data_IF_218276219705
#
_entry.id   IF_218276219705
#
_cell.length_a   1.000
_cell.length_b   1.000
_cell.length_c   1.000
_cell.angle_alpha   90.00
_cell.angle_beta   90.00
_cell.angle_gamma   90.00
#
_symmetry.space_group_name_H-M   'P 1'
#
loop_
_entity.id
_entity.type
_entity.pdbx_description
1 polymer ?
#
# COMPACT_ATOMS: atom_id res chain seq x y z
N UNK A 1 -27.08 -54.15 -36.25
CA UNK A 1 -25.63 -52.68 -37.12
C UNK A 1 -25.16 -51.57 -36.06
N UNK A 2 -24.24 -52.14 -35.46
CA UNK A 2 -23.30 -50.54 -34.73
C UNK A 2 -23.04 -49.80 -35.62
N UNK A 3 -22.37 -48.36 -35.78
CA UNK A 3 -21.49 -48.20 -34.77
C UNK A 3 -21.85 -46.36 -34.23
N UNK A 4 -21.33 -46.35 -32.94
CA UNK A 4 -21.22 -45.13 -32.38
C UNK A 4 -20.04 -43.91 -32.76
N UNK A 5 -20.20 -42.77 -32.05
CA UNK A 5 -19.07 -41.64 -32.30
C UNK A 5 -18.18 -41.81 -31.12
N UNK A 6 -16.83 -41.51 -30.99
CA UNK A 6 -15.77 -41.39 -30.30
C UNK A 6 -15.71 -40.78 -29.05
N UNK A 7 -15.19 -41.47 -27.71
CA UNK A 7 -14.40 -41.47 -26.57
C UNK A 7 -13.31 -39.85 -26.76
N UNK A 8 -13.29 -38.98 -25.86
CA UNK A 8 -12.11 -38.41 -25.35
C UNK A 8 -11.80 -38.57 -24.42
N UNK A 9 -10.09 -38.69 -24.74
CA UNK A 9 -8.88 -38.75 -23.53
C UNK A 9 -9.18 -38.29 -22.39
N UNK A 10 -8.95 -38.65 -21.60
CA UNK A 10 -8.66 -38.83 -20.25
C UNK A 10 -7.03 -38.74 -19.53
N UNK A 11 -6.30 -38.25 -20.04
CA UNK A 11 -4.76 -37.90 -19.57
C UNK A 11 -4.62 -38.55 -17.96
N UNK A 12 -4.68 -40.06 -17.45
CA UNK A 12 -4.18 -39.75 -16.32
C UNK A 12 -2.86 -40.36 -16.20
N UNK A 13 -1.98 -39.17 -15.52
CA UNK A 13 -0.60 -39.06 -15.37
C UNK A 13 -0.43 -40.53 -14.13
N UNK A 14 0.51 -41.44 -14.06
CA UNK A 14 0.80 -42.60 -13.76
C UNK A 14 2.16 -42.69 -13.40
N UNK A 15 2.87 -42.12 -11.71
CA UNK A 15 4.18 -43.09 -11.68
C UNK A 15 3.50 -44.03 -11.00
N UNK A 16 4.52 -45.16 -10.17
CA UNK A 16 5.70 -44.75 -10.11
C UNK A 16 7.31 -46.00 -10.08
N UNK A 17 8.44 -46.02 -9.57
CA UNK A 17 9.26 -46.60 -9.02
C UNK A 17 9.93 -47.79 -9.91
N UNK A 18 11.68 -48.16 -9.60
CA UNK A 18 12.58 -47.66 -9.24
C UNK A 18 13.57 -48.56 -9.83
N UNK A 19 14.71 -48.61 -9.37
CA UNK A 19 16.34 -49.15 -8.83
C UNK A 19 17.20 -48.92 -10.55
N UNK A 20 18.64 -48.56 -10.04
CA UNK A 20 19.37 -49.18 -9.29
C UNK A 20 20.04 -48.06 -9.22
N UNK A 21 21.06 -48.18 -7.86
CA UNK A 21 22.19 -47.72 -7.19
C UNK A 21 23.77 -48.16 -7.87
N UNK A 22 25.03 -47.20 -7.75
CA UNK A 22 25.48 -47.51 -6.23
C UNK A 22 26.63 -46.29 -6.10
N UNK A 23 26.80 -46.40 -4.47
CA UNK A 23 27.70 -45.36 -3.40
C UNK A 23 29.25 -46.08 -3.43
N UNK A 24 29.58 -45.66 -3.05
CA UNK A 24 30.13 -44.66 -1.78
C UNK A 24 31.17 -43.57 -1.59
N UNK A 25 30.72 -42.19 -1.29
CA UNK A 25 32.16 -41.80 -0.25
C UNK A 25 31.85 -40.72 0.79
N UNK A 26 31.79 -41.43 2.29
CA UNK A 26 31.67 -40.31 2.90
C UNK A 26 32.40 -39.24 3.54
N UNK A 27 31.92 -38.49 3.69
CA UNK A 27 32.61 -37.16 4.62
C UNK A 27 31.56 -35.95 4.90
N UNK A 28 31.45 -36.59 6.20
CA UNK A 28 31.24 -35.33 7.22
C UNK A 28 30.29 -33.98 7.62
N UNK A 29 29.19 -34.08 7.69
CA UNK A 29 28.44 -32.86 8.30
C UNK A 29 29.17 -31.48 8.34
N UNK A 30 28.28 -31.05 7.97
CA UNK A 30 28.30 -29.37 8.97
C UNK A 30 26.80 -28.57 8.47
N UNK A 31 26.00 -28.36 9.65
CA UNK A 31 24.41 -27.81 9.46
C UNK A 31 24.76 -26.60 9.53
N UNK A 32 23.97 -26.17 7.73
CA UNK A 32 23.71 -24.58 7.54
C UNK A 32 22.94 -24.01 8.83
N UNK A 33 23.24 -23.47 10.13
CA UNK A 33 22.53 -22.69 10.63
C UNK A 33 22.06 -21.29 9.60
N UNK A 34 20.91 -21.23 9.48
CA UNK A 34 20.35 -19.90 9.35
C UNK A 34 20.25 -19.18 10.14
N UNK A 35 21.61 -18.22 10.04
CA UNK A 35 21.59 -16.96 10.93
C UNK A 35 20.54 -16.08 10.88
N UNK A 36 19.82 -15.46 11.97
CA UNK A 36 18.99 -14.36 11.24
C UNK A 36 19.68 -13.07 11.06
N UNK A 37 18.81 -12.84 10.15
CA UNK A 37 19.35 -11.06 9.59
C UNK A 37 18.88 -10.50 10.93
N UNK A 38 19.95 -10.04 11.61
CA UNK A 38 19.70 -9.03 12.71
C UNK A 38 18.96 -7.70 11.54
N UNK A 39 17.75 -6.89 11.73
CA UNK A 39 17.95 -6.01 10.99
C UNK A 39 18.66 -4.94 11.81
N UNK A 40 19.86 -4.48 11.03
CA UNK A 40 20.31 -3.43 11.76
C UNK A 40 18.86 -2.28 12.53
N UNK A 41 19.75 -1.17 13.53
CA UNK A 41 19.28 -0.36 14.12
C UNK A 41 18.22 0.66 12.77
N UNK A 42 17.22 1.04 12.63
CA UNK A 42 16.29 1.62 11.05
C UNK A 42 17.35 2.68 10.93
N UNK A 43 18.51 2.36 9.80
CA UNK A 43 18.83 3.71 9.49
C UNK A 43 18.60 5.04 9.24
N UNK A 44 18.34 5.68 10.34
CA UNK A 44 18.41 6.78 9.86
C UNK A 44 18.40 7.87 8.59
N UNK A 45 17.46 7.32 7.53
CA UNK A 45 17.84 7.78 6.17
C UNK A 45 18.44 9.28 5.85
N UNK A 46 19.53 9.14 5.49
CA UNK A 46 20.55 10.53 4.93
C UNK A 46 20.10 11.98 5.62
N UNK A 47 19.66 12.04 6.50
CA UNK A 47 19.27 13.85 6.53
C UNK A 47 20.85 14.06 7.25
N UNK A 48 22.17 13.48 7.04
CA UNK A 48 23.08 13.70 7.52
C UNK A 48 23.74 14.78 6.32
N UNK A 49 23.79 15.65 6.55
CA UNK A 49 24.54 17.10 5.44
C UNK A 49 23.78 18.27 5.43
N UNK A 50 22.52 18.24 5.27
CA UNK A 50 21.61 19.45 5.04
C UNK A 50 22.10 20.68 6.11
N UNK A 51 22.49 21.79 5.95
CA UNK A 51 22.41 22.94 6.90
C UNK A 51 20.95 23.70 7.03
N UNK A 52 20.25 23.34 6.15
CA UNK A 52 18.91 24.07 6.13
C UNK A 52 18.08 23.29 6.92
N UNK A 53 17.13 23.58 7.56
CA UNK A 53 15.83 22.93 7.93
C UNK A 53 14.92 22.03 7.07
N UNK A 54 14.31 21.49 7.36
CA UNK A 54 13.50 20.34 6.19
C UNK A 54 12.70 21.41 6.33
N UNK A 55 12.03 22.50 6.57
CA UNK A 55 10.93 23.70 6.16
C UNK A 55 11.37 24.40 5.03
N UNK A 56 12.59 25.07 5.11
CA UNK A 56 13.37 25.40 4.45
C UNK A 56 13.47 24.93 3.19
N UNK A 57 14.24 23.67 3.29
CA UNK A 57 14.26 22.78 1.97
C UNK A 57 12.91 22.59 1.47
N UNK A 58 11.70 22.38 2.11
CA UNK A 58 10.36 22.62 1.05
C UNK A 58 9.89 23.71 0.58
N UNK A 59 10.49 24.36 1.09
CA UNK A 59 9.94 25.95 0.67
C UNK A 59 10.40 26.50 -0.51
N UNK A 60 11.77 25.69 -0.83
CA UNK A 60 12.69 25.86 -1.67
C UNK A 60 12.41 24.96 -3.06
N UNK A 61 11.95 23.66 -2.59
CA UNK A 61 11.54 22.85 -3.39
C UNK A 61 10.59 23.02 -4.19
N UNK A 62 9.76 23.41 -3.54
CA UNK A 62 8.12 24.10 -3.99
C UNK A 62 8.41 25.24 -4.96
N UNK A 63 9.28 25.96 -4.47
CA UNK A 63 9.47 27.42 -5.92
C UNK A 63 10.06 26.36 -7.03
N UNK A 64 11.16 25.72 -6.65
CA UNK A 64 11.78 25.33 -8.44
C UNK A 64 10.87 24.57 -8.81
N UNK A 65 10.05 23.79 -8.51
CA UNK A 65 8.64 23.03 -8.77
C UNK A 65 7.71 23.73 -9.86
N UNK A 66 7.19 24.63 -8.93
CA UNK A 66 6.03 25.52 -9.50
C UNK A 66 6.56 26.83 -9.98
N UNK A 67 7.48 27.32 -9.58
CA UNK A 67 7.52 28.72 -9.80
C UNK A 67 8.41 28.48 -11.06
N UNK A 68 10.23 27.84 -11.13
CA UNK A 68 10.69 27.70 -11.66
C UNK A 68 10.81 26.76 -12.82
N UNK A 69 9.61 25.94 -12.72
CA UNK A 69 9.49 24.55 -13.30
C UNK A 69 10.29 23.77 -14.00
N UNK A 70 11.27 23.43 -12.93
CA UNK A 70 12.31 22.71 -12.84
C UNK A 70 12.21 21.01 -12.89
N UNK A 71 12.91 20.22 -13.52
CA UNK A 71 12.64 18.42 -13.35
C UNK A 71 13.12 17.94 -12.25
N UNK A 72 12.58 17.14 -11.67
CA UNK A 72 13.28 16.48 -10.93
C UNK A 72 14.53 16.37 -10.60
N UNK A 73 15.33 15.88 -11.85
CA UNK A 73 17.11 15.73 -11.78
C UNK A 73 17.32 16.89 -11.65
N UNK A 74 16.94 18.24 -12.22
CA UNK A 74 17.99 19.35 -12.24
C UNK A 74 17.47 19.81 -10.35
N UNK A 75 16.47 19.84 -9.84
CA UNK A 75 15.98 19.70 -8.61
C UNK A 75 17.32 19.31 -7.38
N UNK A 76 17.46 18.08 -8.09
CA UNK A 76 18.66 17.38 -7.23
C UNK A 76 19.76 18.13 -7.28
N UNK A 77 20.33 18.48 -8.73
CA UNK A 77 21.57 18.83 -8.95
C UNK A 77 21.29 20.49 -7.68
N UNK A 78 20.68 21.27 -7.90
CA UNK A 78 20.49 22.28 -7.36
C UNK A 78 20.85 21.81 -5.82
N UNK A 79 19.64 21.16 -5.14
CA UNK A 79 19.81 20.81 -4.02
C UNK A 79 21.25 20.24 -3.17
N UNK A 80 21.99 20.03 -3.75
CA UNK A 80 23.36 19.25 -3.66
C UNK A 80 24.46 20.12 -3.96
N UNK A 81 24.08 21.20 -5.16
CA UNK A 81 24.82 22.37 -5.40
C UNK A 81 24.92 23.23 -4.23
N UNK A 82 23.78 23.58 -3.55
CA UNK A 82 23.39 24.27 -2.30
C UNK A 82 23.76 23.59 -0.81
N UNK A 83 24.19 22.46 -1.29
CA UNK A 83 24.74 21.75 0.31
C UNK A 83 22.80 21.66 1.04
N UNK A 84 22.01 20.97 0.43
CA UNK A 84 20.68 20.74 0.97
C UNK A 84 20.73 18.86 1.06
N UNK A 85 22.08 18.89 0.91
CA UNK A 85 21.90 16.75 0.82
C UNK A 85 22.06 16.43 -0.77
N UNK A 86 22.40 15.33 -0.74
CA UNK A 86 22.21 14.84 -2.08
C UNK A 86 20.83 13.70 -2.15
N UNK A 87 20.05 14.54 -2.14
CA UNK A 87 18.79 13.80 -2.76
C UNK A 87 18.22 13.44 -3.96
N UNK A 88 18.07 11.90 -4.24
CA UNK A 88 17.43 11.65 -5.23
C UNK A 88 16.27 12.25 -5.71
N UNK A 89 16.05 11.85 -7.17
CA UNK A 89 14.72 12.15 -7.37
C UNK A 89 13.96 11.79 -7.14
N UNK A 90 13.82 10.22 -7.17
CA UNK A 90 12.51 9.94 -5.79
C UNK A 90 12.24 10.79 -4.80
N UNK A 91 13.35 10.90 -3.59
CA UNK A 91 13.52 11.46 -2.44
C UNK A 91 12.70 12.95 -3.11
N UNK A 92 12.89 13.62 -4.04
CA UNK A 92 12.15 15.14 -4.26
C UNK A 92 11.14 14.83 -4.68
N UNK A 93 10.76 14.07 -5.16
CA UNK A 93 9.53 13.78 -5.69
C UNK A 93 8.42 13.20 -4.11
N UNK A 94 8.81 12.15 -3.93
CA UNK A 94 7.95 11.48 -2.50
C UNK A 94 7.40 12.92 -1.58
N UNK A 95 9.07 13.94 -1.51
CA UNK A 95 8.70 14.84 -0.26
C UNK A 95 7.93 15.94 -1.41
N UNK A 96 8.04 16.48 -2.69
CA UNK A 96 6.96 17.22 -2.76
C UNK A 96 5.60 16.86 -2.92
N UNK A 97 5.49 15.76 -3.23
CA UNK A 97 3.94 15.26 -3.62
C UNK A 97 2.87 15.21 -1.73
N UNK A 98 3.91 14.99 -1.19
CA UNK A 98 3.38 14.97 0.26
C UNK A 98 3.71 16.73 0.75
N UNK A 99 4.01 17.44 0.02
CA UNK A 99 4.07 18.72 0.62
C UNK A 99 2.60 19.11 -0.15
N UNK A 100 2.55 19.06 -1.74
CA UNK A 100 1.25 19.69 -2.16
C UNK A 100 0.13 18.87 -1.28
N UNK A 101 -0.15 17.88 -0.95
CA UNK A 101 -1.25 17.25 -0.17
C UNK A 101 -1.46 18.14 1.29
N UNK A 102 -0.18 18.51 1.67
CA UNK A 102 -0.75 19.35 2.66
C UNK A 102 -0.89 20.74 2.64
N UNK A 103 -0.27 21.49 1.21
CA UNK A 103 -0.81 22.67 0.95
C UNK A 103 -2.44 22.61 0.53
N UNK A 104 -2.77 21.71 0.39
CA UNK A 104 -4.98 22.02 0.03
C UNK A 104 -4.99 22.76 1.06
N UNK A 105 -5.04 24.24 0.54
CA UNK A 105 -6.32 25.06 1.28
C UNK A 105 -7.70 24.94 0.92
N UNK A 106 -8.26 24.81 1.63
CA UNK A 106 -9.64 24.68 1.74
C UNK A 106 -10.66 25.78 1.36
N UNK A 107 -11.10 25.85 0.75
CA UNK A 107 -11.68 27.27 0.59
C UNK A 107 -13.43 27.49 1.95
N UNK A 108 -13.97 28.78 2.17
CA UNK A 108 -15.02 28.36 3.52
C UNK A 108 -15.83 27.92 2.62
N UNK A 109 -16.24 28.06 1.63
CA UNK A 109 -17.48 27.28 0.98
C UNK A 109 -17.10 25.79 0.29
N UNK A 110 -16.15 25.15 0.50
CA UNK A 110 -15.82 24.02 0.39
C UNK A 110 -16.01 23.14 2.05
N UNK A 111 -15.32 24.27 2.83
CA UNK A 111 -15.25 23.82 4.30
C UNK A 111 -17.10 23.60 4.69
N UNK A 112 -17.64 23.99 4.18
CA UNK A 112 -19.16 24.31 4.43
C UNK A 112 -19.93 23.07 3.65
N UNK A 113 -19.24 22.80 2.58
CA UNK A 113 -20.02 21.70 1.25
C UNK A 113 -19.82 20.57 2.34
N UNK A 114 -18.38 20.24 2.91
CA UNK A 114 -17.80 19.00 3.80
C UNK A 114 -18.42 19.26 4.73
N UNK A 115 -18.84 20.50 6.16
CA UNK A 115 -19.51 20.09 6.52
C UNK A 115 -21.31 19.37 6.59
N UNK A 116 -21.78 20.24 5.73
CA UNK A 116 -23.39 19.66 5.00
C UNK A 116 -23.04 18.24 4.30
N UNK A 117 -22.19 17.81 3.51
CA UNK A 117 -21.99 15.96 3.33
C UNK A 117 -21.77 15.22 4.38
N UNK A 118 -20.78 15.75 5.50
CA UNK A 118 -20.88 14.89 6.72
C UNK A 118 -21.93 14.61 7.79
N UNK A 119 -22.33 15.84 8.38
CA UNK A 119 -23.90 15.69 8.41
C UNK A 119 -24.58 15.12 8.04
N UNK A 120 -25.05 15.21 6.71
CA UNK A 120 -25.69 13.96 5.70
C UNK A 120 -25.35 12.86 5.79
N UNK A 121 -23.86 12.29 5.20
CA UNK A 121 -23.87 10.87 6.12
C UNK A 121 -23.99 10.36 7.40
N UNK A 122 -23.85 11.00 8.15
CA UNK A 122 -24.19 10.82 9.57
C UNK A 122 -25.79 10.37 9.96
N UNK A 123 -26.46 11.08 8.94
CA UNK A 123 -28.18 10.77 9.02
C UNK A 123 -28.15 9.69 8.82
N UNK A 124 -27.95 9.32 7.41
CA UNK A 124 -27.85 8.44 6.67
C UNK A 124 -26.95 6.89 6.96
N UNK A 125 -26.11 7.07 8.20
CA UNK A 125 -25.13 6.11 8.12
C UNK A 125 -25.93 4.55 8.89
N UNK A 126 -26.92 4.68 9.53
CA UNK A 126 -26.92 3.37 9.87
C UNK A 126 -27.95 2.90 9.02
N UNK A 127 -28.58 3.74 7.90
CA UNK A 127 -29.29 2.79 6.82
C UNK A 127 -28.22 2.49 5.89
N UNK A 128 -27.47 3.04 5.53
CA UNK A 128 -25.92 2.27 4.82
C UNK A 128 -25.60 0.59 5.43
N UNK A 129 -24.99 0.99 7.35
CA UNK A 129 -25.14 -0.10 7.71
C UNK A 129 -26.10 -1.20 7.64
N UNK A 130 -27.16 -1.01 7.94
CA UNK A 130 -28.34 -1.80 7.95
C UNK A 130 -28.22 -2.72 6.22
N UNK A 131 -27.89 -1.73 5.59
CA UNK A 131 -28.11 -2.32 3.64
C UNK A 131 -26.91 -3.04 3.34
N UNK A 132 -25.68 -2.78 4.41
CA UNK A 132 -24.43 -3.76 4.04
C UNK A 132 -24.67 -5.01 4.77
N UNK A 133 -25.30 -4.95 6.27
CA UNK A 133 -25.43 -6.22 6.94
C UNK A 133 -26.49 -7.42 5.90
N UNK A 134 -27.20 -6.34 5.42
CA UNK A 134 -28.12 -7.85 3.99
C UNK A 134 -26.99 -8.06 3.22
N UNK A 135 -26.40 -6.96 2.17
CA UNK A 135 -25.65 -7.86 1.67
C UNK A 135 -24.68 -8.92 2.26
N UNK A 136 -23.82 -8.54 3.50
CA UNK A 136 -23.14 -9.40 4.27
C UNK A 136 -23.36 -10.70 4.57
N UNK A 137 -25.03 -11.14 5.01
CA UNK A 137 -25.47 -11.72 5.16
C UNK A 137 -26.56 -12.60 3.64
N UNK A 138 -26.15 -12.14 2.94
CA UNK A 138 -26.75 -13.00 1.30
C UNK A 138 -28.12 -13.19 1.91
N UNK A 139 -28.71 -14.24 0.63
CA UNK A 139 -30.60 -14.47 0.32
C UNK A 139 -30.84 -14.85 1.87
N UNK A 140 -29.69 -15.39 2.68
CA UNK A 140 -30.69 -16.22 3.70
C UNK A 140 -30.81 -15.20 5.19
N UNK A 141 -29.43 -14.17 4.85
CA UNK A 141 -29.61 -13.32 5.85
C UNK A 141 -30.71 -12.52 6.81
N UNK A 142 -30.77 -12.72 8.29
CA UNK A 142 -31.91 -11.72 8.97
C UNK A 142 -31.44 -10.03 8.33
N UNK A 143 -32.59 -9.42 8.12
CA UNK A 143 -32.41 -8.06 7.63
C UNK A 143 -32.85 -7.27 8.91
N UNK A 144 -31.89 -5.86 9.35
CA UNK A 144 -32.25 -5.73 10.51
C UNK A 144 -32.16 -4.02 10.05
N UNK A 145 -33.07 -3.48 10.58
CA UNK A 145 -33.35 -1.75 10.35
C UNK A 145 -32.40 -0.92 10.84
N UNK A 146 -31.87 0.14 10.38
CA UNK A 146 -31.28 1.09 10.52
C UNK A 146 -31.16 1.27 11.90
N UNK A 147 -32.24 1.59 12.89
CA UNK A 147 -32.29 1.90 14.02
C UNK A 147 -31.67 0.80 15.44
N UNK A 148 -31.94 -0.34 14.64
CA UNK A 148 -31.60 -1.74 15.65
C UNK A 148 -30.02 -2.32 15.58
N UNK A 149 -29.66 -1.75 14.11
CA UNK A 149 -28.07 -1.57 13.67
C UNK A 149 -27.49 -0.88 14.65
N UNK A 150 -27.90 0.82 14.83
CA UNK A 150 -27.77 1.87 15.71
C UNK A 150 -27.65 1.23 17.26
N UNK A 151 -28.63 1.06 17.47
CA UNK A 151 -28.38 0.62 19.16
C UNK A 151 -27.50 -0.46 19.23
N UNK A 152 -27.55 -1.68 18.39
CA UNK A 152 -26.53 -2.63 19.01
C UNK A 152 -25.02 -2.15 18.99
N UNK A 153 -24.60 -1.19 17.48
CA UNK A 153 -23.30 -0.99 17.97
C UNK A 153 -23.17 -0.02 18.96
N UNK A 154 -23.78 0.45 20.34
CA UNK A 154 -23.95 1.35 21.11
C UNK A 154 -23.22 0.33 21.99
N UNK A 155 -23.89 -0.82 21.84
CA UNK A 155 -23.38 -2.20 22.93
C UNK A 155 -22.60 -2.64 22.70
N UNK A 156 -21.76 -2.75 21.84
CA UNK A 156 -20.79 -3.25 21.30
C UNK A 156 -19.40 -3.18 21.55
#
# INVERSE_FOLDING_TARGET
>A
MSPSPPAAKQESISEPSPEVTPAPNASVAAPATKRPRQRGPPTKHSDTTSRYSISQDNDRLYKLREEERKTWQEIAEVFKKEGRGNLTTNVIRVRFYRLKDKTVVWGDDEIERLKAAIADVDKRKWELVSAKMAELGGAEGRRFPAAVCERKAKVI
#
